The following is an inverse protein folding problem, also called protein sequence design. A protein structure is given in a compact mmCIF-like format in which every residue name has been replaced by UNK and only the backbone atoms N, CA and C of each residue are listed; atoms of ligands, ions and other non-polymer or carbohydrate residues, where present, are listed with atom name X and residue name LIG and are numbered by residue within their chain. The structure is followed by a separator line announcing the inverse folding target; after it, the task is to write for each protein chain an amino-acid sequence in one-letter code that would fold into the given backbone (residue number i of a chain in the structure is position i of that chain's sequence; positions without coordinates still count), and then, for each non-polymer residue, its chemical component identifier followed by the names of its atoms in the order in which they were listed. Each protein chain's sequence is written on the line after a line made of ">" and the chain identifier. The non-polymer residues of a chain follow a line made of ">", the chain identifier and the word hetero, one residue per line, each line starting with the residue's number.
data_IF_028281914286
#
_entry.id   IF_028281914286
#
_cell.length_a   1.000
_cell.length_b   1.000
_cell.length_c   1.000
_cell.angle_alpha   90.00
_cell.angle_beta   90.00
_cell.angle_gamma   90.00
#
_symmetry.space_group_name_H-M   'P 1'
#
loop_
_entity.id
_entity.type
_entity.pdbx_description
1 polymer ?
#
# COMPACT_ATOMS: atom_id res chain seq x y z
N UNK A 1 -11.03 8.43 29.36
CA UNK A 1 -11.18 7.24 28.42
C UNK A 1 -10.60 7.48 27.12
N UNK A 2 -9.60 6.58 26.05
CA UNK A 2 -9.40 6.40 25.02
C UNK A 2 -10.66 6.49 24.24
N UNK A 3 -10.92 7.93 23.10
CA UNK A 3 -11.89 7.10 22.02
C UNK A 3 -11.46 5.76 21.67
N UNK A 4 -12.56 4.85 21.57
CA UNK A 4 -12.54 3.54 20.92
C UNK A 4 -12.47 3.70 19.18
N UNK A 5 -11.54 2.84 18.61
CA UNK A 5 -11.29 3.27 17.67
C UNK A 5 -12.41 3.25 16.25
N UNK A 6 -12.91 4.35 15.66
CA UNK A 6 -13.74 4.42 15.11
C UNK A 6 -14.13 3.13 13.98
N UNK A 7 -15.55 2.91 14.12
CA UNK A 7 -15.99 1.77 13.13
C UNK A 7 -15.26 2.00 11.47
N UNK A 8 -15.04 2.87 10.96
CA UNK A 8 -14.08 3.06 9.95
C UNK A 8 -12.88 1.86 10.08
N UNK A 9 -12.06 1.54 10.81
CA UNK A 9 -11.59 0.61 11.24
C UNK A 9 -11.33 -0.83 10.66
N UNK A 10 -12.85 -0.77 11.34
CA UNK A 10 -13.18 -2.02 11.61
C UNK A 10 -13.42 -2.42 9.84
N UNK A 11 -13.62 -1.67 9.18
CA UNK A 11 -14.64 -1.74 7.89
C UNK A 11 -13.20 -2.33 6.51
N UNK A 12 -12.30 -2.60 7.08
CA UNK A 12 -11.25 -3.15 6.46
C UNK A 12 -10.70 -5.10 6.36
N UNK A 13 -11.95 -5.53 7.59
CA UNK A 13 -10.98 -6.83 7.66
C UNK A 13 -12.97 -7.51 6.14
N UNK A 14 -12.58 -8.55 6.09
CA UNK A 14 -13.20 -9.88 5.24
C UNK A 14 -14.58 -9.79 5.87
N UNK A 15 -14.47 -9.41 7.44
CA UNK A 15 -15.83 -9.61 8.43
C UNK A 15 -17.27 -9.22 7.40
N UNK A 16 -16.69 -7.74 7.53
CA UNK A 16 -18.24 -6.63 7.07
C UNK A 16 -18.77 -7.46 5.21
N UNK A 17 -17.97 -8.50 4.81
CA UNK A 17 -18.51 -8.95 3.39
C UNK A 17 -19.94 -10.01 3.83
N UNK A 18 -20.99 -10.22 3.33
CA UNK A 18 -22.54 -11.10 2.99
C UNK A 18 -21.71 -12.49 2.57
N UNK A 19 -21.80 -13.65 2.98
CA UNK A 19 -21.49 -14.65 2.44
C UNK A 19 -22.41 -15.08 1.07
N UNK A 20 -23.69 -14.86 1.53
CA UNK A 20 -24.83 -14.71 0.20
C UNK A 20 -24.94 -13.24 0.30
N UNK A 21 -26.06 -13.24 -0.94
CA UNK A 21 -26.84 -11.58 -1.08
C UNK A 21 -27.53 -11.25 0.08
N UNK A 22 -27.41 -9.92 0.21
CA UNK A 22 -28.28 -9.61 1.11
C UNK A 22 -28.34 -7.83 0.59
N UNK A 23 -29.47 -7.31 1.71
CA UNK A 23 -29.39 -5.81 1.42
C UNK A 23 -28.61 -4.87 2.24
N UNK A 24 -27.66 -3.93 1.18
CA UNK A 24 -27.10 -2.95 1.70
C UNK A 24 -27.37 -1.96 1.47
N UNK A 25 -27.29 -0.56 1.93
CA UNK A 25 -27.18 0.63 1.41
C UNK A 25 -26.65 1.00 0.16
N UNK A 26 -25.45 0.17 0.12
CA UNK A 26 -24.41 0.64 -1.44
C UNK A 26 -24.68 -1.13 -2.02
N UNK A 27 -25.27 -0.97 -3.31
CA UNK A 27 -25.68 -2.21 -3.91
C UNK A 27 -24.66 -3.29 -4.05
N UNK A 28 -23.56 -2.71 -4.62
CA UNK A 28 -22.77 -3.62 -4.99
C UNK A 28 -21.98 -4.44 -3.38
N UNK A 29 -22.47 -3.54 -2.17
CA UNK A 29 -21.62 -4.49 -1.04
C UNK A 29 -22.49 -5.02 -0.47
N UNK A 30 -23.96 -5.11 -0.91
CA UNK A 30 -24.57 -6.89 -0.44
C UNK A 30 -24.61 -7.84 -1.51
N UNK A 31 -23.69 -7.79 -2.09
CA UNK A 31 -23.87 -9.38 -2.93
C UNK A 31 -22.45 -10.07 -2.17
N UNK A 32 -22.75 -11.71 -2.37
CA UNK A 32 -22.14 -12.53 -1.87
C UNK A 32 -20.56 -12.66 -2.30
N UNK A 33 -19.59 -12.23 -1.52
CA UNK A 33 -17.98 -12.07 -1.39
C UNK A 33 -17.07 -13.32 -1.79
N UNK A 34 -17.59 -14.61 -1.61
CA UNK A 34 -16.41 -15.61 -1.40
C UNK A 34 -16.49 -15.97 -2.90
N UNK A 35 -17.66 -15.29 -3.74
CA UNK A 35 -17.36 -15.71 -5.27
C UNK A 35 -17.26 -14.64 -6.38
N UNK A 36 -16.97 -13.65 -5.63
CA UNK A 36 -17.49 -12.53 -6.25
C UNK A 36 -16.11 -11.39 -6.65
N UNK A 37 -15.75 -10.66 -7.40
CA UNK A 37 -14.67 -9.34 -7.02
C UNK A 37 -15.83 -8.00 -7.12
N UNK A 38 -15.67 -7.25 -6.26
CA UNK A 38 -16.67 -6.13 -5.85
C UNK A 38 -16.04 -4.53 -6.04
N UNK A 39 -16.22 -3.90 -6.97
CA UNK A 39 -16.14 -2.54 -7.24
C UNK A 39 -16.85 -1.71 -5.83
N UNK A 40 -16.30 -1.17 -5.50
CA UNK A 40 -16.54 0.08 -4.32
C UNK A 40 -15.49 1.28 -4.17
N UNK A 41 -16.38 2.56 -3.90
CA UNK A 41 -15.47 3.73 -3.75
C UNK A 41 -14.43 3.61 -2.48
N UNK A 42 -12.74 4.17 -2.65
CA UNK A 42 -11.98 4.65 -1.84
C UNK A 42 -12.24 6.09 -1.48
N UNK A 43 -11.81 5.80 0.08
CA UNK A 43 -11.38 7.10 0.27
C UNK A 43 -9.98 7.79 0.21
N UNK A 44 -9.14 6.35 -0.28
CA UNK A 44 -7.36 6.82 -0.31
C UNK A 44 -7.49 7.65 -1.12
N UNK A 45 -7.54 8.27 -1.94
CA UNK A 45 -7.25 9.58 -2.49
C UNK A 45 -7.40 10.71 -2.20
N UNK A 46 -8.99 10.71 -1.38
CA UNK A 46 -8.93 12.14 -0.54
C UNK A 46 -7.43 11.96 0.42
N UNK A 47 -7.55 10.74 1.33
CA UNK A 47 -6.92 10.44 2.36
C UNK A 47 -5.52 11.35 2.16
N UNK A 48 -4.74 10.92 1.24
CA UNK A 48 -3.64 11.47 0.89
C UNK A 48 -3.41 12.54 0.49
N UNK A 49 -4.16 13.50 0.03
CA UNK A 49 -4.32 14.83 -0.54
C UNK A 49 -4.60 15.57 0.71
N UNK A 50 -5.15 14.90 1.95
CA UNK A 50 -5.09 15.94 3.35
C UNK A 50 -3.50 15.60 4.13
N UNK A 51 -2.64 14.72 3.67
CA UNK A 51 -1.32 15.17 4.22
C UNK A 51 -0.05 15.43 3.22
N UNK A 52 -0.45 15.31 1.85
CA UNK A 52 -0.13 16.02 0.92
C UNK A 52 -0.85 16.60 -0.02
N UNK A 53 -0.82 17.70 0.25
CA UNK A 53 -2.21 18.85 -0.37
C UNK A 53 -1.74 19.03 -2.28
N UNK A 54 -0.57 19.22 -2.63
CA UNK A 54 -0.03 19.30 -4.02
C UNK A 54 -0.75 18.09 -4.91
N UNK A 55 -1.02 17.87 -3.83
CA UNK A 55 -1.63 16.22 -4.69
C UNK A 55 -3.44 16.21 -4.96
N UNK A 56 -4.21 17.26 -4.39
CA UNK A 56 -5.54 17.52 -4.51
C UNK A 56 -5.82 18.04 -5.52
N UNK A 57 -6.82 17.04 -5.94
CA UNK A 57 -7.56 16.90 -7.44
C UNK A 57 -7.03 16.07 -8.36
N UNK A 58 -5.49 15.53 -7.96
CA UNK A 58 -4.49 14.90 -9.17
C UNK A 58 -5.12 13.39 -8.63
N UNK A 59 -5.31 12.95 -7.81
CA UNK A 59 -5.75 11.46 -7.24
C UNK A 59 -6.98 11.37 -7.86
N UNK A 60 -7.15 9.88 -8.51
CA UNK A 60 -8.49 9.87 -8.29
C UNK A 60 -8.21 7.79 -8.05
N UNK A 61 -9.46 7.31 -7.88
CA UNK A 61 -9.28 5.90 -7.57
C UNK A 61 -10.39 5.05 -6.75
N UNK A 62 -10.91 3.79 -7.41
CA UNK A 62 -11.53 2.98 -6.64
C UNK A 62 -11.13 1.92 -6.00
N UNK A 63 -11.73 0.80 -5.11
CA UNK A 63 -11.46 -0.40 -5.05
C UNK A 63 -11.91 -1.43 -5.01
N UNK A 64 -11.33 -2.95 -6.14
CA UNK A 64 -11.70 -4.34 -6.15
C UNK A 64 -11.41 -4.62 -5.04
N UNK A 65 -12.73 -5.38 -4.61
CA UNK A 65 -12.49 -5.99 -3.36
C UNK A 65 -12.44 -7.60 -3.83
N UNK A 66 -11.60 -8.33 -3.15
CA UNK A 66 -11.37 -9.67 -3.68
C UNK A 66 -11.52 -10.90 -3.13
N UNK A 67 -11.87 -12.14 -3.11
CA UNK A 67 -12.41 -12.61 -1.37
C UNK A 67 -10.54 -13.68 -1.53
N UNK A 68 -9.89 -12.56 -0.88
CA UNK A 68 -8.69 -13.37 -0.30
C UNK A 68 -8.79 -12.92 1.44
N UNK A 69 -7.60 -13.76 2.17
CA UNK A 69 -8.12 -13.54 3.35
C UNK A 69 -7.08 -12.38 4.07
N UNK A 70 -5.97 -12.37 3.27
CA UNK A 70 -5.43 -10.87 3.85
C UNK A 70 -4.74 -10.17 2.64
N UNK A 71 -3.81 -9.38 2.79
CA UNK A 71 -2.92 -8.32 1.75
C UNK A 71 -3.56 -7.81 0.80
N UNK A 72 -3.23 -6.88 0.59
CA UNK A 72 -4.06 -5.81 -0.55
C UNK A 72 -2.61 -5.38 -1.43
N UNK A 73 -3.06 -5.12 -2.76
CA UNK A 73 -2.16 -4.45 -4.01
C UNK A 73 -2.99 -3.41 -4.18
N UNK A 74 -2.13 -2.20 -4.30
CA UNK A 74 -2.31 -0.49 -4.96
C UNK A 74 -1.83 -0.75 -6.49
N UNK A 75 -2.78 -0.59 -7.27
CA UNK A 75 -2.20 -0.30 -8.71
C UNK A 75 -1.93 0.95 -9.03
N UNK A 76 -0.99 1.83 -9.07
CA UNK A 76 -0.54 3.03 -9.19
C UNK A 76 -0.09 3.28 -10.71
N UNK A 77 -1.34 4.29 -11.30
CA UNK A 77 -0.88 4.28 -13.04
C UNK A 77 -0.62 5.64 -12.69
N UNK A 78 0.67 5.98 -13.29
CA UNK A 78 1.36 7.39 -12.59
C UNK A 78 1.89 8.22 -14.41
N UNK A 79 1.89 9.11 -14.37
CA UNK A 79 2.41 9.99 -15.58
C UNK A 79 3.59 10.69 -14.82
N UNK A 80 5.02 10.44 -15.41
CA UNK A 80 6.34 10.66 -15.04
C UNK A 80 6.62 12.62 -15.33
N UNK A 81 7.57 12.89 -14.92
CA UNK A 81 8.13 14.09 -15.83
C UNK A 81 9.01 13.82 -16.96
N UNK A 82 9.93 13.01 -16.94
CA UNK A 82 9.81 12.49 -18.29
C UNK A 82 10.26 11.16 -18.71
N UNK A 83 10.50 10.32 -20.00
CA UNK A 83 11.06 9.00 -20.12
C UNK A 83 11.64 8.09 -19.34
N UNK A 84 10.84 7.16 -19.07
CA UNK A 84 12.03 6.39 -18.21
C UNK A 84 11.96 5.07 -18.66
N UNK A 85 12.92 3.76 -18.30
CA UNK A 85 12.65 2.91 -18.60
C UNK A 85 12.17 1.74 -17.35
N UNK A 86 11.43 0.44 -17.54
CA UNK A 86 11.34 -0.41 -16.52
C UNK A 86 12.09 -0.99 -15.87
N UNK A 87 13.46 -1.01 -16.20
CA UNK A 87 15.29 -1.44 -15.58
C UNK A 87 15.58 -0.13 -14.67
N UNK A 88 15.63 1.41 -14.77
CA UNK A 88 15.94 2.72 -14.36
C UNK A 88 14.94 2.51 -13.45
N UNK A 89 13.71 2.06 -13.40
CA UNK A 89 12.50 2.76 -12.68
C UNK A 89 12.52 1.81 -11.66
N UNK A 90 12.60 0.33 -11.41
CA UNK A 90 13.36 -0.66 -11.06
C UNK A 90 14.44 -0.41 -9.74
N UNK A 91 15.60 0.04 -10.35
CA UNK A 91 16.96 0.16 -10.28
C UNK A 91 16.76 1.59 -8.71
N UNK A 92 15.60 2.26 -9.48
CA UNK A 92 15.70 3.57 -8.55
C UNK A 92 14.57 2.95 -7.09
N UNK A 93 13.58 2.27 -7.10
CA UNK A 93 12.95 1.34 -6.67
C UNK A 93 13.68 1.16 -5.34
N UNK A 94 14.81 -0.22 -5.75
CA UNK A 94 15.63 -0.65 -4.99
C UNK A 94 16.24 -0.03 -4.66
N UNK A 95 17.02 1.24 -4.87
CA UNK A 95 17.52 2.03 -4.41
C UNK A 95 16.66 3.04 -2.93
N UNK A 96 16.02 3.05 -3.31
CA UNK A 96 14.82 3.31 -2.32
C UNK A 96 14.74 2.70 -1.04
N UNK A 97 14.62 1.32 -1.44
CA UNK A 97 13.91 0.19 -0.52
C UNK A 97 15.37 0.14 0.55
N UNK A 98 16.79 0.28 0.19
CA UNK A 98 17.47 -0.56 0.65
C UNK A 98 18.39 0.85 1.51
N UNK A 99 18.54 1.74 0.79
CA UNK A 99 19.21 2.64 0.88
C UNK A 99 18.87 4.56 1.26
N UNK A 100 17.42 4.80 0.99
CA UNK A 100 17.31 5.50 1.65
C UNK A 100 16.21 5.56 2.97
N UNK A 101 15.71 6.82 3.25
CA UNK A 101 15.20 7.30 5.04
C UNK A 101 13.81 6.29 5.08
N UNK A 102 13.57 5.65 3.28
CA UNK A 102 12.53 5.15 3.70
C UNK A 102 12.59 3.42 3.89
N UNK A 103 13.48 2.82 4.02
CA UNK A 103 14.06 1.65 3.83
C UNK A 103 12.98 0.89 4.65
N UNK A 104 12.71 1.58 5.91
CA UNK A 104 11.67 0.50 6.51
C UNK A 104 10.05 1.03 6.56
N UNK A 105 10.35 1.43 5.48
CA UNK A 105 8.51 1.54 5.07
C UNK A 105 8.45 0.84 3.62
N UNK A 106 9.08 0.80 2.91
CA UNK A 106 9.15 -0.05 1.42
C UNK A 106 10.04 -0.63 1.25
N UNK A 107 9.54 -1.70 0.96
CA UNK A 107 10.28 -3.01 0.68
C UNK A 107 10.45 -3.47 -0.62
N UNK A 108 10.93 -4.12 -1.46
CA UNK A 108 11.34 -4.20 -2.48
C UNK A 108 11.13 -5.99 -2.81
N UNK A 109 10.31 -6.10 -4.23
CA UNK A 109 10.69 -8.19 -4.85
C UNK A 109 10.38 -7.54 -5.99
N UNK A 110 11.69 -9.24 -6.39
CA UNK A 110 12.05 -9.29 -7.58
C UNK A 110 11.93 -10.80 -8.28
N UNK A 111 10.87 -11.11 -6.99
CA UNK A 111 10.29 -12.47 -7.64
C UNK A 111 9.42 -12.83 -8.56
N UNK A 112 9.29 -14.01 -9.51
CA UNK A 112 8.45 -13.29 -10.41
C UNK A 112 6.98 -14.48 -9.79
N UNK A 113 7.34 -14.87 -8.52
CA UNK A 113 6.91 -16.24 -8.31
C UNK A 113 5.57 -15.84 -7.07
N UNK A 114 5.54 -14.44 -6.78
CA UNK A 114 4.98 -13.89 -5.42
C UNK A 114 3.45 -14.07 -6.08
N UNK A 115 2.73 -13.87 -4.52
CA UNK A 115 1.25 -13.61 -4.55
C UNK A 115 1.00 -13.02 -3.03
N UNK A 116 -0.27 -12.93 -3.21
CA UNK A 116 -0.61 -12.01 -1.66
C UNK A 116 -0.11 -12.46 -0.40
N UNK A 117 -0.20 -14.40 -0.20
CA UNK A 117 -0.27 -14.97 0.84
C UNK A 117 1.48 -14.62 1.22
N UNK A 118 2.47 -14.41 0.55
CA UNK A 118 3.91 -14.18 0.45
C UNK A 118 4.02 -13.24 1.30
N UNK A 119 3.20 -11.90 0.93
CA UNK A 119 3.28 -10.81 2.17
C UNK A 119 2.60 -10.94 3.33
N UNK A 120 2.20 -11.30 3.82
CA UNK A 120 1.14 -11.97 5.22
C UNK A 120 2.36 -11.36 6.46
N UNK A 121 2.28 -10.72 6.98
CA UNK A 121 3.08 -9.92 8.15
C UNK A 121 4.17 -9.51 7.58
N UNK A 122 4.25 -8.79 6.31
CA UNK A 122 5.07 -7.67 6.23
C UNK A 122 5.22 -6.72 6.80
N UNK A 123 5.95 -6.14 7.56
CA UNK A 123 6.13 -4.82 8.05
C UNK A 123 6.53 -3.78 7.80
N UNK A 124 6.80 -3.93 6.12
CA UNK A 124 6.83 -2.51 4.96
C UNK A 124 5.30 -1.98 5.12
N UNK A 125 5.31 -0.65 5.01
CA UNK A 125 4.18 0.09 4.64
C UNK A 125 3.68 -0.70 3.10
N UNK A 126 4.62 -0.57 2.33
CA UNK A 126 4.45 -1.20 0.73
C UNK A 126 5.98 -2.34 0.45
N UNK A 127 5.42 -3.20 -0.21
CA UNK A 127 6.11 -3.93 -1.01
C UNK A 127 5.89 -3.68 -2.81
N UNK A 128 7.31 -2.90 -3.07
CA UNK A 128 7.42 -3.06 -4.51
C UNK A 128 7.55 -3.97 -5.60
N UNK A 129 6.64 -4.39 -6.27
CA UNK A 129 6.61 -5.44 -7.20
C UNK A 129 7.95 -4.95 -8.69
N UNK A 130 8.91 -5.49 -8.49
CA UNK A 130 9.68 -5.08 -9.83
C UNK A 130 9.17 -5.85 -11.25
N UNK A 131 8.78 -7.17 -11.32
CA UNK A 131 8.23 -7.75 -12.31
C UNK A 131 7.23 -7.49 -12.14
N UNK A 132 6.41 -7.04 -11.67
CA UNK A 132 4.71 -6.84 -12.37
C UNK A 132 4.74 -5.51 -13.35
N UNK A 133 6.10 -4.55 -12.63
CA UNK A 133 5.81 -2.94 -12.89
C UNK A 133 6.07 -2.83 -14.91
N UNK A 134 5.20 -2.09 -15.40
CA UNK A 134 4.74 -1.65 -16.38
C UNK A 134 5.49 -0.02 -17.00
N UNK A 135 6.31 -0.04 -17.64
CA UNK A 135 6.69 1.16 -18.41
C UNK A 135 6.67 1.68 -19.43
N UNK A 136 5.76 2.73 -20.50
CA UNK A 136 5.59 3.04 -21.77
C UNK A 136 6.00 3.77 -21.83
N UNK A 137 7.42 5.22 -21.90
CA UNK A 137 7.63 6.13 -22.14
C UNK A 137 7.82 6.59 -20.53
N UNK A 138 6.86 7.97 -20.68
CA UNK A 138 6.54 8.69 -19.31
C UNK A 138 4.93 7.78 -18.46
N UNK A 139 4.64 6.73 -18.57
CA UNK A 139 3.19 5.79 -18.34
C UNK A 139 4.21 5.40 -17.59
N UNK A 140 4.02 5.25 -16.32
CA UNK A 140 4.39 3.30 -15.34
C UNK A 140 2.63 3.11 -14.60
N UNK A 141 3.01 1.90 -14.46
CA UNK A 141 2.15 1.10 -13.55
C UNK A 141 3.19 0.16 -12.54
N UNK A 142 2.56 0.58 -11.47
CA UNK A 142 3.40 0.02 -9.78
C UNK A 142 2.03 -0.34 -9.48
N UNK A 143 2.60 -1.94 -8.82
CA UNK A 143 2.17 -2.72 -8.25
C UNK A 143 2.62 -2.76 -6.92
N UNK A 144 2.05 -2.31 -5.92
CA UNK A 144 2.73 -2.53 -4.39
C UNK A 144 1.96 -3.30 -4.06
N UNK A 145 2.50 -4.53 -3.02
CA UNK A 145 1.51 -4.85 -1.95
C UNK A 145 1.76 -4.52 -0.79
N UNK A 146 0.79 -4.53 0.56
CA UNK A 146 0.56 -4.63 1.78
C UNK A 146 -0.16 -5.19 2.73
N UNK A 147 0.23 -5.83 3.69
CA UNK A 147 -0.51 -6.30 4.31
C UNK A 147 -1.36 -5.17 5.34
N UNK A 148 -2.55 -5.35 5.54
CA UNK A 148 -3.54 -4.79 5.58
C UNK A 148 -3.22 -4.02 7.40
N UNK A 149 -3.50 -5.33 8.12
CA UNK A 149 -3.21 -5.00 9.51
C UNK A 149 -2.24 -5.37 10.25
N UNK A 150 -1.07 -6.12 9.84
CA UNK A 150 0.39 -6.12 10.26
C UNK A 150 0.91 -4.62 10.13
N UNK A 151 1.53 -4.67 8.46
CA UNK A 151 2.34 -3.46 8.44
C UNK A 151 1.35 -2.34 9.01
N UNK A 152 0.02 -2.07 8.47
CA UNK A 152 -0.14 -1.13 9.19
C UNK A 152 0.04 -0.14 10.49
N UNK A 153 -0.18 -1.45 11.61
CA UNK A 153 0.13 -1.62 13.35
C UNK A 153 1.88 -1.31 12.88
N UNK A 154 2.83 -2.07 12.28
CA UNK A 154 3.90 -1.51 11.84
C UNK A 154 4.91 -0.10 11.78
N UNK A 155 3.40 0.42 10.98
CA UNK A 155 3.73 2.29 10.70
C UNK A 155 3.24 2.84 11.90
N UNK A 156 2.06 2.23 12.46
CA UNK A 156 1.53 3.42 13.98
C UNK A 156 2.73 3.46 14.59
N UNK A 157 3.12 1.71 15.15
CA UNK A 157 4.54 1.58 16.14
C UNK A 157 5.73 2.79 15.93
N UNK A 158 6.07 2.45 14.82
CA UNK A 158 7.27 3.85 14.24
C UNK A 158 6.91 4.78 14.79
N UNK A 159 5.77 5.42 14.27
CA UNK A 159 5.54 6.67 15.27
C UNK A 159 5.52 6.81 15.87
N UNK A 160 4.99 5.79 16.88
CA UNK A 160 4.75 6.21 18.41
C UNK A 160 6.06 5.98 18.94
N UNK A 161 6.92 5.38 18.30
CA UNK A 161 8.69 5.49 18.80
C UNK A 161 8.93 6.48 18.56
N UNK A 162 9.17 7.17 17.23
CA UNK A 162 9.55 8.52 16.93
C UNK A 162 9.12 9.90 18.09
N UNK A 163 7.55 9.53 18.33
CA UNK A 163 7.04 10.66 19.05
C UNK A 163 7.91 10.47 20.73
N UNK A 164 7.86 9.55 20.94
CA UNK A 164 8.67 9.28 22.40
C UNK A 164 10.27 9.12 22.33
N UNK A 165 10.52 9.80 20.97
CA UNK A 165 12.33 10.18 20.80
C UNK A 165 13.19 8.52 20.45
N UNK A 166 12.41 7.62 21.06
CA UNK A 166 13.61 6.64 20.49
C UNK A 166 13.95 6.41 19.57
N UNK A 167 15.54 6.24 19.93
CA UNK A 167 16.56 6.24 18.37
C UNK A 167 16.97 4.41 18.58
N UNK A 168 16.88 3.80 17.96
CA UNK A 168 17.69 2.97 17.66
C UNK A 168 19.07 2.79 16.87
N UNK A 169 19.96 2.22 17.64
CA UNK A 169 21.66 2.25 16.83
C UNK A 169 21.51 1.31 15.50
N UNK A 170 21.82 2.31 14.59
CA UNK A 170 21.94 1.64 13.29
C UNK A 170 23.27 1.52 13.01
N UNK A 171 24.01 -0.40 12.79
CA UNK A 171 25.18 -0.68 12.57
C UNK A 171 25.32 -0.96 10.97
N UNK A 172 26.34 -0.76 10.29
CA UNK A 172 27.06 0.20 10.14
C UNK A 172 26.30 1.55 9.93
N UNK A 173 26.67 2.90 10.29
CA UNK A 173 25.79 3.73 9.67
C UNK A 173 26.43 3.69 7.78
N UNK A 174 25.10 3.21 7.37
CA UNK A 174 25.32 3.74 5.33
C UNK A 174 25.93 4.84 5.28
N UNK A 175 26.91 5.04 5.00
CA UNK A 175 27.53 6.51 4.46
C UNK A 175 26.63 6.74 2.90
N UNK A 176 25.56 7.23 3.01
CA UNK A 176 24.04 7.40 2.32
C UNK A 176 24.75 9.14 1.58
N UNK A 177 26.28 9.18 0.83
CA UNK A 177 26.66 9.93 0.09
C UNK A 177 25.51 10.40 -0.95
N UNK A 178 25.13 11.22 -0.58
CA UNK A 178 23.84 12.27 -0.89
C UNK A 178 22.75 11.87 -2.50
N UNK A 179 21.96 11.45 -2.25
CA UNK A 179 20.62 11.30 -2.80
C UNK A 179 19.98 13.26 -3.08
#
# INVERSE_FOLDING_TARGET
>A
ELPMPSRRQRQMCIRDRNLIDNYHKADRRGRSAPLNLVLTETGAAKAVAKVLPELTGKLTGNAIRVPTPNVSMAILNVTLGRDTSKDELNEFMRQVALHSPYRKQIDFSNSPEVVSTDFVGSRAACVFDAQATVVNGRHAVLYLWYDNEYGYSCQVYRVLEKMAGIKYLTYPPTDTGGL
#
